data_IF_441899220080
#
_entry.id   IF_441899220080
#
_cell.length_a   1.000
_cell.length_b   1.000
_cell.length_c   1.000
_cell.angle_alpha   90.00
_cell.angle_beta   90.00
_cell.angle_gamma   90.00
#
_symmetry.space_group_name_H-M   'P 1'
#
loop_
_entity.id
_entity.type
_entity.pdbx_description
1 polymer ?
#
# COMPACT_ATOMS: atom_id res chain seq x y z
N UNK A 1 -5.15 -7.79 28.29
CA UNK A 1 -4.24 -6.91 27.04
C UNK A 1 -4.33 -7.81 25.19
N UNK A 2 -4.50 -7.21 24.53
CA UNK A 2 -4.66 -7.89 23.25
C UNK A 2 -3.01 -8.34 22.81
N UNK A 3 -3.72 -9.25 21.97
CA UNK A 3 -2.33 -10.03 21.56
C UNK A 3 -1.95 -9.48 20.39
N UNK A 4 -0.36 -9.19 20.40
CA UNK A 4 -0.22 -8.24 19.53
C UNK A 4 1.16 -9.27 18.52
N UNK A 5 0.78 -10.13 18.51
CA UNK A 5 1.72 -11.48 17.50
C UNK A 5 1.61 -10.63 16.09
N UNK A 6 2.70 -11.10 15.40
CA UNK A 6 2.91 -10.27 14.04
C UNK A 6 3.04 -8.55 13.59
N UNK A 7 2.80 -8.16 15.04
CA UNK A 7 2.86 -6.49 14.66
C UNK A 7 4.16 -6.52 15.02
N UNK A 8 4.77 -5.03 14.11
CA UNK A 8 6.37 -4.66 14.15
C UNK A 8 5.90 -2.79 14.57
N UNK A 9 6.18 -2.96 15.51
CA UNK A 9 6.77 -1.47 16.13
C UNK A 9 7.67 -1.00 15.83
N UNK A 10 8.36 -0.17 14.92
CA UNK A 10 9.61 0.92 15.08
C UNK A 10 9.64 1.95 16.43
N UNK A 11 10.14 2.11 17.24
CA UNK A 11 10.53 2.80 18.45
C UNK A 11 11.68 3.56 18.37
N UNK A 12 11.58 4.87 18.69
CA UNK A 12 12.31 6.13 18.15
C UNK A 12 12.73 6.14 19.18
N UNK A 13 13.63 6.50 20.37
CA UNK A 13 13.86 7.17 21.73
C UNK A 13 15.10 8.61 21.29
N UNK A 14 14.49 9.92 21.78
CA UNK A 14 15.37 10.99 21.73
C UNK A 14 15.78 11.18 22.97
N UNK A 15 16.71 12.46 23.33
CA UNK A 15 17.48 12.64 24.34
C UNK A 15 16.45 13.17 25.70
N UNK A 16 16.15 12.80 26.28
CA UNK A 16 15.45 13.99 27.33
C UNK A 16 15.34 12.94 28.45
N UNK A 17 15.42 12.75 29.89
CA UNK A 17 15.12 12.52 31.00
C UNK A 17 14.15 11.53 30.83
N UNK A 18 12.98 11.59 30.16
CA UNK A 18 12.17 10.50 29.94
C UNK A 18 11.81 9.49 28.97
N UNK A 19 13.48 9.84 28.90
CA UNK A 19 13.64 8.26 27.90
C UNK A 19 13.46 7.00 28.62
N UNK A 20 13.53 7.47 30.59
CA UNK A 20 13.69 5.95 30.90
C UNK A 20 12.12 5.54 30.85
N UNK A 21 11.00 6.02 30.68
CA UNK A 21 9.83 5.19 30.63
C UNK A 21 9.72 4.76 28.92
N UNK A 22 10.19 5.25 27.81
CA UNK A 22 10.38 4.50 27.06
C UNK A 22 10.81 2.67 27.06
N UNK A 23 11.55 2.83 28.17
CA UNK A 23 12.17 1.50 28.11
C UNK A 23 10.88 0.53 28.75
N UNK A 24 10.02 1.30 29.90
CA UNK A 24 8.66 0.43 29.95
C UNK A 24 7.65 0.23 29.06
N UNK A 25 7.38 1.27 28.50
CA UNK A 25 6.65 1.16 27.02
C UNK A 25 7.12 -0.11 26.06
N UNK A 26 8.39 0.44 26.07
CA UNK A 26 8.94 -1.16 24.85
C UNK A 26 8.72 -2.30 25.30
N UNK A 27 8.83 -2.80 26.78
CA UNK A 27 8.26 -3.70 27.86
C UNK A 27 6.95 -4.45 27.64
N UNK A 28 6.37 -3.34 27.24
CA UNK A 28 4.75 -3.38 27.25
C UNK A 28 4.05 -3.97 26.11
N UNK A 29 4.81 -3.65 25.22
CA UNK A 29 4.80 -4.34 23.75
C UNK A 29 5.17 -5.65 24.01
N UNK A 30 6.44 -6.11 24.03
CA UNK A 30 6.91 -7.18 24.10
C UNK A 30 6.18 -8.40 24.98
N UNK A 31 5.67 -7.74 26.12
CA UNK A 31 4.61 -8.77 26.92
C UNK A 31 3.56 -9.34 25.99
N UNK A 32 3.46 -8.79 25.40
CA UNK A 32 2.25 -8.92 24.17
C UNK A 32 2.56 -8.90 22.96
N UNK A 33 3.42 -9.50 22.84
CA UNK A 33 4.65 -10.33 21.46
C UNK A 33 4.14 -9.54 20.23
N UNK A 34 4.44 -8.49 20.78
CA UNK A 34 4.97 -7.75 19.48
C UNK A 34 6.50 -7.48 18.91
N UNK A 35 6.76 -7.28 17.95
CA UNK A 35 8.25 -7.24 17.30
C UNK A 35 8.72 -5.92 17.38
N UNK A 36 9.47 -5.48 17.92
CA UNK A 36 10.08 -4.60 18.50
C UNK A 36 11.73 -3.81 17.52
N UNK A 37 11.77 -2.92 16.90
CA UNK A 37 13.40 -2.47 16.47
C UNK A 37 13.97 -1.38 16.89
N UNK A 38 14.19 -0.65 17.45
CA UNK A 38 14.48 0.78 17.83
C UNK A 38 15.66 1.44 17.57
N UNK A 39 15.67 2.62 17.47
CA UNK A 39 16.52 3.97 16.73
C UNK A 39 16.53 4.61 18.08
N UNK A 40 17.56 4.77 18.82
CA UNK A 40 18.43 5.83 19.04
C UNK A 40 19.06 6.83 18.55
N UNK A 41 18.85 8.30 18.72
CA UNK A 41 19.18 9.56 18.75
C UNK A 41 20.70 9.25 19.08
N UNK A 42 21.55 10.13 18.65
CA UNK A 42 23.01 10.56 19.36
C UNK A 42 22.47 10.89 20.81
N UNK A 43 21.67 12.21 20.99
CA UNK A 43 21.16 12.56 22.26
C UNK A 43 20.22 11.99 23.11
N UNK A 44 19.62 10.53 22.86
CA UNK A 44 19.31 9.17 23.85
C UNK A 44 19.82 8.53 24.52
N UNK A 45 21.52 8.47 23.51
CA UNK A 45 22.29 7.41 24.20
C UNK A 45 22.96 7.75 25.91
N UNK A 46 22.66 9.19 26.04
CA UNK A 46 23.34 10.09 27.25
C UNK A 46 22.36 9.41 28.56
N UNK A 47 21.04 9.09 28.19
CA UNK A 47 20.30 9.35 29.15
C UNK A 47 19.59 7.33 29.37
N UNK A 48 19.65 6.48 28.09
CA UNK A 48 19.59 5.43 27.74
C UNK A 48 20.64 4.60 27.40
N UNK A 49 21.26 3.67 27.59
CA UNK A 49 21.93 2.86 27.07
C UNK A 49 21.60 1.93 25.89
N UNK A 50 22.09 1.60 24.55
CA UNK A 50 22.13 0.68 23.70
C UNK A 50 21.53 -0.79 24.04
N UNK A 51 22.09 -1.01 25.42
CA UNK A 51 22.59 -2.43 25.92
C UNK A 51 21.01 -2.67 26.46
N UNK A 52 20.46 -1.68 27.61
CA UNK A 52 19.38 -1.87 28.68
C UNK A 52 17.88 -1.71 27.17
N UNK A 53 18.36 -0.96 25.92
CA UNK A 53 17.03 -1.06 25.27
C UNK A 53 17.18 -2.52 24.30
N UNK A 54 18.39 -2.94 23.84
CA UNK A 54 18.43 -4.31 23.68
C UNK A 54 17.73 -5.36 24.05
N UNK A 55 18.23 -5.11 25.19
CA UNK A 55 17.95 -6.55 26.21
C UNK A 55 16.42 -6.32 26.89
N UNK A 56 15.35 -5.22 27.07
CA UNK A 56 13.90 -5.09 26.33
C UNK A 56 13.60 -5.53 25.43
N UNK A 57 14.05 -4.43 24.61
CA UNK A 57 13.29 -5.24 23.12
C UNK A 57 13.57 -6.32 22.69
N UNK A 58 14.34 -7.12 22.88
CA UNK A 58 15.28 -7.82 22.45
C UNK A 58 14.98 -8.55 20.30
N UNK A 59 15.62 -7.05 20.45
CA UNK A 59 15.38 -6.49 18.66
C UNK A 59 17.18 -6.12 19.08
N UNK A 60 17.07 -5.72 17.94
CA UNK A 60 18.15 -4.99 16.82
C UNK A 60 17.89 -3.50 17.32
N UNK A 61 18.95 -2.90 17.62
CA UNK A 61 19.29 -1.45 18.41
C UNK A 61 19.98 -0.46 17.61
N UNK A 62 19.51 0.18 16.44
CA UNK A 62 20.14 1.24 15.32
C UNK A 62 20.51 2.47 15.82
N UNK A 63 21.54 3.02 15.81
CA UNK A 63 21.85 4.44 15.76
C UNK A 63 22.54 5.48 14.87
N UNK A 64 23.23 5.11 13.84
CA UNK A 64 23.83 5.71 13.25
C UNK A 64 23.51 5.61 11.95
N UNK A 65 23.51 6.74 10.74
CA UNK A 65 22.79 6.78 9.78
C UNK A 65 24.03 5.68 8.60
N UNK A 66 24.94 6.14 9.03
CA UNK A 66 26.36 4.82 8.33
C UNK A 66 26.36 4.19 9.44
N UNK A 67 26.51 2.93 9.06
CA UNK A 67 27.40 1.98 9.91
C UNK A 67 28.33 0.59 9.08
N UNK A 68 29.39 0.64 9.50
CA UNK A 68 30.38 0.04 8.44
C UNK A 68 29.59 -2.01 8.65
N UNK A 69 28.82 -2.19 9.69
CA UNK A 69 28.92 -3.07 10.06
C UNK A 69 27.51 -3.11 8.95
N UNK A 70 26.50 -2.79 8.85
CA UNK A 70 25.67 -2.79 7.73
C UNK A 70 25.34 -2.38 6.08
N UNK A 71 26.60 -2.38 5.91
CA UNK A 71 26.94 -1.49 4.59
C UNK A 71 26.31 -2.53 3.24
N UNK A 72 25.91 -3.31 3.42
CA UNK A 72 24.94 -4.03 2.38
C UNK A 72 23.20 -3.87 2.32
N UNK A 73 22.53 -3.51 2.84
CA UNK A 73 21.60 -3.14 3.37
C UNK A 73 21.03 -1.36 3.60
N UNK A 74 20.54 -0.86 2.74
CA UNK A 74 20.08 0.47 2.90
C UNK A 74 18.81 0.65 4.28
N UNK A 75 19.16 0.61 5.73
CA UNK A 75 18.94 0.58 7.06
C UNK A 75 17.54 1.57 6.85
N UNK A 76 18.15 2.53 6.82
CA UNK A 76 16.51 3.69 6.42
C UNK A 76 15.59 2.94 5.87
N UNK A 77 15.33 2.34 4.62
CA UNK A 77 15.03 2.39 3.74
C UNK A 77 14.07 1.08 3.80
N UNK A 78 15.01 -0.10 5.10
CA UNK A 78 14.52 -1.45 5.29
C UNK A 78 13.75 -1.31 6.57
N UNK A 79 14.07 -0.25 7.53
CA UNK A 79 13.10 -0.02 8.62
C UNK A 79 12.09 0.45 8.35
N UNK A 80 11.54 1.39 7.45
CA UNK A 80 10.83 2.64 7.30
C UNK A 80 9.94 1.01 6.71
N UNK A 81 10.15 0.34 5.87
CA UNK A 81 9.12 -0.58 4.87
C UNK A 81 8.38 -1.93 5.96
N UNK A 82 9.25 -1.73 7.25
CA UNK A 82 9.35 -3.11 8.08
C UNK A 82 8.45 -2.75 8.70
N UNK A 83 7.95 -1.50 9.86
CA UNK A 83 7.05 -1.13 10.21
C UNK A 83 5.69 -1.34 9.84
N UNK A 84 5.06 -1.67 10.82
CA UNK A 84 3.15 -1.48 11.17
C UNK A 84 3.31 -0.11 11.67
N UNK A 85 4.14 0.13 12.54
CA UNK A 85 3.94 1.97 13.20
C UNK A 85 4.97 2.44 13.45
N UNK A 86 5.41 3.50 13.29
CA UNK A 86 6.22 4.23 13.87
C UNK A 86 6.37 5.32 15.37
N UNK A 87 6.48 4.96 16.53
CA UNK A 87 6.87 5.64 17.54
C UNK A 87 7.84 6.57 17.88
N UNK A 88 7.95 7.81 18.10
CA UNK A 88 8.47 8.98 18.49
C UNK A 88 8.42 8.87 19.85
N UNK A 89 8.96 8.67 21.14
CA UNK A 89 8.93 8.33 22.42
C UNK A 89 10.42 8.88 23.26
N UNK A 90 11.03 9.60 24.43
CA UNK A 90 10.04 10.71 24.01
C UNK A 90 10.03 11.62 22.44
N UNK A 91 9.45 12.68 22.23
CA UNK A 91 9.75 13.13 20.93
C UNK A 91 10.17 14.82 21.56
N UNK A 92 11.19 15.14 21.19
CA UNK A 92 12.23 16.49 21.77
C UNK A 92 11.78 17.77 21.12
N UNK A 93 11.64 18.91 21.39
CA UNK A 93 11.15 19.87 20.54
C UNK A 93 12.17 20.62 19.35
N UNK A 94 13.50 19.80 18.91
CA UNK A 94 14.51 19.69 18.34
C UNK A 94 14.15 18.52 17.41
N UNK A 95 13.29 16.99 17.46
CA UNK A 95 13.15 16.17 16.82
C UNK A 95 11.64 16.80 15.71
N UNK A 96 10.70 17.17 17.18
CA UNK A 96 9.43 18.00 16.51
C UNK A 96 9.96 18.99 15.07
N UNK A 97 10.88 20.02 15.63
CA UNK A 97 11.40 20.90 14.54
C UNK A 97 11.61 20.18 13.06
N UNK A 98 12.60 19.02 13.48
CA UNK A 98 13.06 18.46 12.49
C UNK A 98 12.06 17.90 11.05
N UNK A 99 11.08 17.55 11.52
CA UNK A 99 10.48 16.40 11.49
C UNK A 99 9.28 17.15 10.38
N UNK A 100 9.18 18.23 10.82
CA UNK A 100 8.06 19.97 10.48
C UNK A 100 8.57 20.59 9.56
N UNK A 101 10.18 20.27 9.32
CA UNK A 101 10.92 20.77 7.95
C UNK A 101 11.59 20.24 7.13
N UNK A 102 10.97 18.47 7.46
CA UNK A 102 11.33 17.78 6.67
C UNK A 102 12.95 16.95 6.52
N UNK A 103 13.47 17.79 7.31
CA UNK A 103 15.38 17.42 7.58
C UNK A 103 15.78 16.06 7.98
N UNK A 104 16.42 15.67 7.15
CA UNK A 104 17.06 14.16 7.13
C UNK A 104 18.47 14.11 7.62
N UNK A 105 18.73 14.38 8.16
CA UNK A 105 20.43 14.78 9.04
C UNK A 105 20.63 13.53 10.16
N UNK A 106 20.18 12.66 10.57
CA UNK A 106 20.26 11.36 11.17
C UNK A 106 19.28 10.10 11.56
N UNK A 107 19.10 9.01 11.30
CA UNK A 107 18.89 7.96 11.12
C UNK A 107 17.10 7.83 11.03
N UNK A 108 16.94 8.59 12.11
CA UNK A 108 15.42 8.73 13.09
C UNK A 108 14.88 9.32 12.06
N UNK A 109 14.86 10.39 11.84
CA UNK A 109 14.42 11.87 10.79
C UNK A 109 14.75 11.09 9.13
N UNK A 110 15.79 10.57 8.75
CA UNK A 110 15.30 10.04 7.65
C UNK A 110 14.58 8.36 6.96
N UNK A 111 14.90 7.97 8.39
CA UNK A 111 13.52 6.66 8.25
C UNK A 111 12.21 7.08 8.41
N UNK A 112 12.05 7.67 9.20
CA UNK A 112 10.49 8.99 9.26
C UNK A 112 10.08 9.71 7.82
N UNK A 113 10.93 10.42 7.25
CA UNK A 113 10.90 10.68 6.14
C UNK A 113 10.82 9.54 4.84
N UNK A 114 11.02 8.96 4.86
CA UNK A 114 11.08 7.84 4.14
C UNK A 114 10.22 6.38 4.47
N UNK A 115 9.28 6.98 5.26
CA UNK A 115 8.07 5.89 5.51
C UNK A 115 6.91 6.13 5.35
N UNK A 116 5.71 5.73 5.51
CA UNK A 116 4.11 5.89 4.53
C UNK A 116 3.50 5.01 5.90
N UNK A 117 4.15 5.23 6.96
CA UNK A 117 3.56 4.13 8.23
C UNK A 117 3.35 5.82 8.85
N UNK A 118 2.27 4.85 9.81
CA UNK A 118 1.39 5.98 11.09
C UNK A 118 2.92 6.37 12.05
N UNK A 119 2.65 7.59 11.61
CA UNK A 119 4.14 7.96 13.43
C UNK A 119 2.93 8.71 13.88
N UNK A 120 3.29 8.39 15.60
CA UNK A 120 3.11 8.81 16.91
C UNK A 120 4.47 9.68 17.60
N UNK A 121 4.06 11.05 18.01
CA UNK A 121 5.13 11.64 18.52
C UNK A 121 4.39 11.95 20.14
N UNK A 122 5.37 11.24 21.52
CA UNK A 122 4.95 11.63 22.71
C UNK A 122 5.77 12.69 23.12
N UNK A 123 5.51 14.12 23.07
CA UNK A 123 6.43 15.34 23.39
C UNK A 123 6.76 15.43 24.57
N UNK A 124 8.01 15.67 24.79
CA UNK A 124 8.36 15.77 26.50
C UNK A 124 10.00 16.82 26.34
N UNK A 125 9.22 18.16 26.75
CA UNK A 125 9.81 18.99 26.89
C UNK A 125 9.66 19.72 28.55
N UNK A 126 10.39 20.94 29.00
CA UNK A 126 9.78 21.77 29.95
C UNK A 126 8.47 22.46 29.46
N UNK A 127 7.85 23.46 30.39
CA UNK A 127 6.54 23.90 29.67
C UNK A 127 6.85 25.99 28.85
N UNK A 128 8.27 25.91 28.94
CA UNK A 128 8.47 27.04 28.28
C UNK A 128 8.90 27.12 26.78
N UNK A 129 9.29 25.77 26.64
CA UNK A 129 9.59 25.15 25.67
C UNK A 129 8.21 24.64 24.53
N UNK A 130 6.98 23.96 25.41
CA UNK A 130 6.11 23.55 24.77
C UNK A 130 5.02 24.76 24.49
N UNK A 131 5.37 25.65 25.35
CA UNK A 131 4.08 27.08 25.05
C UNK A 131 4.80 27.26 23.70
N UNK A 132 6.36 27.80 23.41
CA UNK A 132 6.81 28.45 22.47
C UNK A 132 5.98 28.32 21.23
N UNK A 133 5.85 29.69 20.38
CA UNK A 133 5.39 29.69 19.20
C UNK A 133 6.11 28.76 18.25
N UNK A 134 6.96 28.69 18.17
CA UNK A 134 7.59 27.60 16.87
C UNK A 134 7.24 26.23 17.27
N UNK A 135 7.73 25.81 18.38
CA UNK A 135 6.94 24.16 19.22
C UNK A 135 5.48 24.04 19.02
N UNK A 136 4.80 25.08 19.00
CA UNK A 136 2.88 25.02 18.81
C UNK A 136 2.94 25.17 17.19
N UNK A 137 3.76 25.63 16.49
CA UNK A 137 3.47 25.70 14.69
C UNK A 137 4.22 24.68 14.06
N UNK A 138 5.00 24.04 15.09
CA UNK A 138 6.29 22.36 14.15
C UNK A 138 4.64 21.41 14.09
N UNK A 139 3.93 21.24 15.16
CA UNK A 139 3.17 20.44 15.96
C UNK A 139 1.73 20.47 15.32
N UNK A 140 1.47 21.90 14.72
CA UNK A 140 0.10 21.80 13.94
C UNK A 140 0.48 21.57 12.24
N UNK A 141 2.32 21.72 12.00
CA UNK A 141 2.26 21.56 10.88
C UNK A 141 2.60 20.02 10.73
N UNK A 142 2.84 19.11 11.87
CA UNK A 142 2.96 17.61 11.60
C UNK A 142 1.51 17.20 11.86
N UNK A 143 0.40 17.71 12.53
CA UNK A 143 -0.74 16.98 12.55
C UNK A 143 -1.35 17.06 11.38
N UNK A 144 -1.02 18.62 10.43
CA UNK A 144 -1.63 18.31 8.91
C UNK A 144 -0.79 17.64 7.84
N UNK A 145 0.36 16.65 8.41
CA UNK A 145 1.70 16.40 7.72
C UNK A 145 0.10 14.65 8.30
N UNK A 146 -0.24 14.48 8.51
CA UNK A 146 -0.84 12.94 9.36
C UNK A 146 -0.66 12.84 10.91
N UNK A 147 0.23 12.90 11.13
CA UNK A 147 0.84 13.19 12.46
C UNK A 147 0.32 12.70 13.68
N UNK A 148 0.27 11.87 14.73
CA UNK A 148 -0.62 11.80 16.01
C UNK A 148 -0.10 12.17 17.13
N UNK A 149 -0.19 13.10 17.37
CA UNK A 149 0.52 13.52 19.34
C UNK A 149 -0.28 12.84 20.35
N UNK A 150 0.62 12.26 21.08
CA UNK A 150 0.32 11.73 22.66
C UNK A 150 0.74 12.28 23.61
N UNK A 151 -0.03 13.20 24.22
CA UNK A 151 -0.14 14.11 25.09
C UNK A 151 0.09 15.49 24.84
N UNK A 152 1.36 16.17 25.87
CA UNK A 152 1.70 15.88 26.41
C UNK A 152 0.82 15.71 28.04
N UNK A 153 1.58 15.27 29.53
CA UNK A 153 0.54 15.59 29.95
C UNK A 153 0.72 16.76 31.42
N UNK A 154 -0.23 17.34 32.17
CA UNK A 154 0.54 18.41 33.13
C UNK A 154 0.54 17.74 34.46
N UNK A 155 1.65 18.40 34.95
CA UNK A 155 2.62 17.89 35.72
C UNK A 155 3.78 18.14 36.13
N UNK A 156 4.41 17.88 37.38
CA UNK A 156 5.47 18.53 37.73
C UNK A 156 6.40 18.05 36.85
N UNK A 157 7.83 18.19 36.60
CA UNK A 157 8.57 18.48 35.83
C UNK A 157 9.97 17.95 36.48
N UNK A 158 11.08 17.68 35.66
CA UNK A 158 12.43 17.06 36.49
C UNK A 158 13.11 18.55 36.78
N UNK A 159 12.93 19.56 35.99
CA UNK A 159 13.38 20.86 36.29
C UNK A 159 12.73 21.38 37.51
N UNK A 160 11.88 20.75 37.79
CA UNK A 160 10.91 21.92 39.11
C UNK A 160 9.90 22.95 38.86
N UNK A 161 9.28 22.68 37.74
CA UNK A 161 8.33 23.62 36.73
C UNK A 161 7.00 22.19 36.67
N UNK A 162 5.82 23.10 37.01
CA UNK A 162 4.80 22.49 36.87
C UNK A 162 4.22 23.18 35.84
N UNK A 163 3.24 22.47 34.87
CA UNK A 163 2.45 22.38 34.06
C UNK A 163 2.19 21.58 32.47
N UNK A 164 1.87 21.53 32.03
CA UNK A 164 2.03 20.71 30.40
C UNK A 164 3.31 20.94 29.77
N UNK A 165 3.70 19.83 29.43
CA UNK A 165 4.87 19.09 28.65
C UNK A 165 5.96 18.25 29.00
N UNK A 166 5.24 17.61 29.90
CA UNK A 166 5.62 16.00 30.91
C UNK A 166 4.96 15.19 29.67
N UNK A 167 6.13 14.07 29.21
CA UNK A 167 5.32 12.96 28.30
C UNK A 167 5.11 11.65 29.40
N UNK A 168 3.15 11.96 28.23
CA UNK A 168 2.57 10.76 29.06
C UNK A 168 2.72 9.55 29.02
N UNK A 169 2.30 8.98 30.02
CA UNK A 169 2.58 7.55 31.02
C UNK A 169 2.82 6.53 29.92
N UNK A 170 3.66 5.61 30.19
CA UNK A 170 4.12 4.59 29.56
C UNK A 170 3.03 3.90 28.69
N UNK A 171 1.85 3.39 29.65
CA UNK A 171 0.07 2.61 29.56
C UNK A 171 -0.58 3.54 28.63
N UNK A 172 -0.82 4.78 28.54
CA UNK A 172 -1.38 5.54 28.09
C UNK A 172 -0.65 5.42 26.05
N UNK A 173 0.44 5.52 26.53
CA UNK A 173 1.32 5.69 25.03
C UNK A 173 0.89 4.04 24.16
N UNK A 174 0.73 3.24 24.95
CA UNK A 174 1.09 1.39 24.82
C UNK A 174 -0.41 1.36 24.16
N UNK A 175 -1.45 1.75 25.14
CA UNK A 175 -2.96 1.74 24.50
C UNK A 175 -3.68 2.68 23.54
N UNK A 176 -3.40 3.78 23.32
CA UNK A 176 -3.32 4.23 22.19
C UNK A 176 -3.04 3.53 20.54
N UNK A 177 -1.72 3.39 20.69
CA UNK A 177 -0.97 2.95 19.81
C UNK A 177 -1.54 1.46 19.83
N UNK A 178 -1.91 0.83 20.68
CA UNK A 178 -2.63 -0.95 20.72
C UNK A 178 -4.34 -0.36 19.98
N UNK A 179 -4.79 0.29 20.68
CA UNK A 179 -6.19 0.83 20.02
C UNK A 179 -6.21 1.25 18.40
N UNK A 180 -4.98 1.38 17.95
CA UNK A 180 -4.33 2.24 16.66
C UNK A 180 -4.40 0.63 15.74
N UNK A 181 -3.53 -0.22 16.18
CA UNK A 181 -3.20 -1.43 15.76
C UNK A 181 -4.67 -2.39 15.53
N UNK A 182 -5.10 -2.32 16.32
CA UNK A 182 -6.71 -2.98 16.74
C UNK A 182 -7.63 -2.02 15.57
N UNK A 183 -7.62 -0.98 15.75
CA UNK A 183 -8.76 -0.05 14.68
C UNK A 183 -8.85 -0.32 13.46
N UNK A 184 -7.40 -0.09 12.83
CA UNK A 184 -7.00 -1.12 11.48
C UNK A 184 -7.69 -2.09 11.28
N UNK A 185 -7.51 -3.00 12.18
CA UNK A 185 -8.49 -4.16 12.46
C UNK A 185 -9.58 -3.93 12.39
N UNK A 186 -10.11 -3.13 12.99
CA UNK A 186 -12.16 -3.35 12.75
C UNK A 186 -12.63 -2.40 11.59
N UNK A 187 -11.59 -1.61 10.90
CA UNK A 187 -11.98 -0.48 10.01
C UNK A 187 -11.28 -0.58 8.70
N UNK A 188 -10.59 -1.54 8.68
CA UNK A 188 -10.10 -2.08 7.37
C UNK A 188 -10.50 -3.52 7.03
N UNK A 189 -11.56 -3.54 6.01
CA UNK A 189 -11.82 -4.07 5.10
C UNK A 189 -11.06 -3.82 3.82
N UNK A 190 -9.73 -4.63 3.53
CA UNK A 190 -8.97 -5.07 2.48
C UNK A 190 -9.10 -4.19 1.63
N UNK A 191 -8.45 -3.34 1.19
CA UNK A 191 -8.91 -2.65 -0.57
C UNK A 191 -8.80 -3.27 -1.72
N UNK A 192 -9.70 -3.57 -2.21
CA UNK A 192 -9.34 -4.37 -3.76
C UNK A 192 -9.41 -3.21 -4.66
N UNK A 193 -8.91 -3.29 -6.08
CA UNK A 193 -8.54 -2.76 -7.38
C UNK A 193 -9.14 -3.47 -8.29
N UNK A 194 -10.04 -3.86 -8.71
CA UNK A 194 -10.73 -3.88 -10.13
C UNK A 194 -10.45 -3.26 -11.47
N UNK A 195 -9.46 -3.57 -12.16
CA UNK A 195 -10.09 -3.10 -13.58
C UNK A 195 -11.20 -4.08 -14.79
N UNK A 196 -12.06 -3.41 -15.61
CA UNK A 196 -12.46 -4.43 -15.97
C UNK A 196 -13.11 -3.51 -17.74
N UNK A 197 -13.72 -3.97 -18.64
CA UNK A 197 -13.99 -3.70 -19.77
C UNK A 197 -12.75 -3.16 -20.71
N UNK A 198 -13.04 -3.05 -21.70
CA UNK A 198 -12.56 -2.74 -23.06
C UNK A 198 -11.72 -1.15 -22.46
N UNK A 199 -10.56 -0.39 -23.54
CA UNK A 199 -10.48 0.91 -23.35
C UNK A 199 -10.93 0.78 -25.22
N UNK A 200 -10.73 1.93 -25.63
CA UNK A 200 -11.33 2.71 -26.22
C UNK A 200 -10.36 4.16 -27.25
N UNK A 201 -9.01 3.57 -27.86
CA UNK A 201 -7.91 4.30 -28.55
C UNK A 201 -8.44 5.57 -29.52
N UNK A 202 -9.10 6.48 -29.45
CA UNK A 202 -9.03 7.32 -30.61
C UNK A 202 -8.59 7.63 -31.47
N UNK A 203 -9.07 7.32 -33.11
CA UNK A 203 -8.05 8.15 -34.20
C UNK A 203 -8.39 8.86 -34.44
N UNK A 204 -10.27 9.47 -33.97
CA UNK A 204 -10.73 10.70 -34.64
C UNK A 204 -12.27 10.93 -33.44
N UNK A 205 -12.91 11.63 -33.69
CA UNK A 205 -13.82 11.55 -32.87
C UNK A 205 -15.30 10.50 -33.22
N UNK A 206 -15.04 9.69 -33.75
CA UNK A 206 -15.97 9.06 -34.51
C UNK A 206 -15.73 7.43 -34.15
N UNK A 207 -14.15 7.46 -34.62
CA UNK A 207 -13.55 6.04 -34.33
C UNK A 207 -12.23 5.71 -33.38
N UNK A 208 -12.32 4.53 -33.50
CA UNK A 208 -11.72 4.09 -31.98
C UNK A 208 -10.76 2.59 -32.76
N UNK A 209 -9.45 2.38 -31.51
CA UNK A 209 -9.18 1.10 -31.72
C UNK A 209 -9.60 -0.01 -29.95
N UNK A 210 -9.91 -0.97 -30.03
CA UNK A 210 -10.75 -1.32 -29.25
C UNK A 210 -10.84 -3.02 -28.95
N UNK A 211 -10.19 -3.39 -27.92
CA UNK A 211 -10.49 -5.29 -27.44
C UNK A 211 -11.93 -5.38 -27.31
N UNK A 212 -12.07 -6.13 -28.44
CA UNK A 212 -13.38 -7.01 -27.88
C UNK A 212 -13.51 -7.56 -26.22
N UNK A 213 -14.42 -7.45 -25.82
CA UNK A 213 -14.51 -7.10 -24.14
C UNK A 213 -15.93 -7.10 -23.58
N UNK A 214 -16.73 -7.90 -23.30
CA UNK A 214 -18.31 -7.13 -21.98
C UNK A 214 -17.62 -6.91 -21.12
N UNK A 215 -16.40 -7.17 -20.09
CA UNK A 215 -16.14 -6.22 -18.88
C UNK A 215 -16.98 -7.97 -18.14
N UNK A 216 -17.73 -8.15 -18.43
CA UNK A 216 -18.57 -9.53 -17.11
C UNK A 216 -17.42 -9.85 -15.93
N UNK A 217 -15.96 -10.18 -16.55
CA UNK A 217 -15.41 -11.06 -15.51
C UNK A 217 -14.72 -10.18 -14.73
N UNK A 218 -14.36 -9.01 -15.10
CA UNK A 218 -14.11 -8.30 -14.01
C UNK A 218 -15.11 -7.76 -13.20
N UNK A 219 -16.38 -7.27 -13.32
CA UNK A 219 -17.64 -6.87 -12.26
C UNK A 219 -17.91 -8.08 -11.63
N UNK A 220 -17.77 -9.56 -12.08
CA UNK A 220 -18.24 -10.86 -11.13
C UNK A 220 -17.35 -10.95 -10.16
N UNK A 221 -15.73 -10.84 -10.28
CA UNK A 221 -14.74 -10.32 -9.65
C UNK A 221 -14.71 -9.60 -8.46
N UNK A 222 -15.68 -8.10 -8.97
CA UNK A 222 -15.50 -7.10 -8.08
C UNK A 222 -16.78 -7.15 -6.87
N UNK A 223 -17.77 -7.82 -7.55
CA UNK A 223 -19.24 -8.17 -6.93
C UNK A 223 -18.68 -9.18 -6.32
N UNK A 224 -17.72 -10.15 -6.03
CA UNK A 224 -17.05 -11.49 -5.79
C UNK A 224 -16.73 -11.02 -4.28
N UNK A 225 -15.09 -10.26 -4.46
CA UNK A 225 -14.87 -9.61 -3.72
C UNK A 225 -15.27 -8.61 -2.62
N UNK A 226 -16.22 -7.69 -2.67
CA UNK A 226 -17.08 -7.05 -2.08
C UNK A 226 -17.89 -7.91 -1.04
N UNK A 227 -18.85 -8.83 -1.84
CA UNK A 227 -19.59 -9.78 -0.88
C UNK A 227 -18.23 -10.69 0.45
N UNK A 228 -17.17 -10.58 0.26
CA UNK A 228 -16.24 -10.89 1.42
C UNK A 228 -15.73 -9.93 1.92
N UNK A 229 -16.38 -9.11 1.78
CA UNK A 229 -16.24 -7.86 3.07
C UNK A 229 -14.90 -7.15 2.33
N UNK A 230 -14.68 -6.82 1.24
CA UNK A 230 -13.44 -5.99 0.80
C UNK A 230 -14.02 -4.56 0.08
N UNK A 231 -13.30 -3.52 0.59
CA UNK A 231 -13.54 -2.55 0.31
C UNK A 231 -13.09 -2.37 -1.14
N UNK A 232 -13.95 -2.61 -2.61
CA UNK A 232 -13.58 -2.53 -3.97
C UNK A 232 -13.78 -1.71 -4.27
N UNK A 233 -13.21 -1.28 -5.53
CA UNK A 233 -13.10 0.05 -5.82
C UNK A 233 -13.30 -0.68 -7.67
N UNK A 234 -14.25 -0.51 -8.87
CA UNK A 234 -14.06 -1.07 -9.91
C UNK A 234 -13.76 0.33 -11.04
N UNK A 235 -12.80 -0.22 -11.35
CA UNK A 235 -12.35 1.17 -12.98
C UNK A 235 -12.63 -0.05 -14.12
N UNK A 236 -13.88 0.81 -15.01
CA UNK A 236 -14.03 -0.18 -16.11
C UNK A 236 -13.92 1.41 -17.35
N UNK A 237 -13.35 0.79 -18.30
CA UNK A 237 -13.78 0.53 -19.30
C UNK A 237 -15.67 0.97 -20.12
N UNK A 238 -15.46 1.10 -21.49
CA UNK A 238 -17.03 1.54 -21.49
C UNK A 238 -17.33 -0.09 -21.80
N UNK A 239 -18.58 -0.08 -20.81
CA UNK A 239 -20.02 -1.24 -20.26
C UNK A 239 -21.00 -1.08 -20.62
N UNK A 240 -21.89 -2.15 -21.02
CA UNK A 240 -23.43 -1.60 -20.16
C UNK A 240 -24.04 -2.29 -18.97
N UNK A 241 -22.79 -2.97 -18.33
CA UNK A 241 -23.26 -3.66 -17.28
C UNK A 241 -23.47 -2.82 -16.03
N UNK A 242 -24.22 -2.96 -14.64
CA UNK A 242 -24.51 -2.71 -13.82
C UNK A 242 -23.84 -2.96 -12.44
N UNK A 243 -23.43 -2.09 -11.83
CA UNK A 243 -22.64 -2.79 -10.15
C UNK A 243 -23.48 -2.39 -9.17
N UNK A 244 -23.10 -3.06 -8.14
CA UNK A 244 -24.15 -2.37 -6.75
C UNK A 244 -23.42 -1.33 -6.59
N UNK A 245 -24.27 -0.23 -5.44
CA UNK A 245 -24.05 1.29 -5.75
C UNK A 245 -23.24 1.11 -4.64
N UNK A 246 -22.94 0.13 -3.60
CA UNK A 246 -21.79 0.21 -2.47
C UNK A 246 -20.47 -0.44 -2.79
N UNK A 247 -20.40 -0.35 -4.15
CA UNK A 247 -18.96 -0.78 -5.25
C UNK A 247 -18.62 0.48 -5.57
N UNK A 248 -17.46 1.28 -5.29
CA UNK A 248 -17.04 2.95 -6.01
C UNK A 248 -16.41 2.12 -7.73
N UNK A 249 -17.70 2.40 -8.51
CA UNK A 249 -17.35 2.72 -9.68
C UNK A 249 -16.43 3.78 -10.12
N UNK A 250 -15.48 3.74 -11.32
CA UNK A 250 -14.79 4.58 -12.10
C UNK A 250 -14.84 4.17 -13.41
N UNK A 251 -15.98 5.57 -13.97
CA UNK A 251 -16.23 5.11 -15.23
C UNK A 251 -14.59 5.80 -16.13
N UNK A 252 -14.16 5.08 -17.23
CA UNK A 252 -12.80 5.49 -17.83
C UNK A 252 -13.25 5.35 -19.59
N UNK A 253 -12.74 6.00 -20.37
CA UNK A 253 -12.46 5.25 -22.17
C UNK A 253 -11.17 4.84 -22.60
N UNK A 254 -9.99 5.33 -21.92
CA UNK A 254 -8.96 5.59 -22.67
C UNK A 254 -8.41 4.76 -21.70
N UNK A 255 -7.04 4.26 -22.21
CA UNK A 255 -5.58 3.03 -21.26
C UNK A 255 -5.22 4.33 -20.46
N UNK A 256 -4.86 5.21 -21.04
CA UNK A 256 -4.32 6.31 -19.88
C UNK A 256 -5.28 7.04 -19.11
N UNK A 257 -7.06 7.50 -19.19
CA UNK A 257 -7.47 7.49 -18.35
C UNK A 257 -7.44 6.75 -16.88
N UNK A 258 -7.41 5.09 -17.53
CA UNK A 258 -7.61 4.26 -16.77
C UNK A 258 -6.42 3.95 -15.86
N UNK A 259 -4.78 4.62 -16.54
CA UNK A 259 -3.65 4.21 -15.51
C UNK A 259 -3.66 5.22 -14.62
N UNK A 260 -4.52 6.75 -15.11
CA UNK A 260 -4.03 7.81 -13.87
C UNK A 260 -5.25 7.25 -12.66
N UNK A 261 -6.17 6.44 -13.15
CA UNK A 261 -7.46 6.20 -12.07
C UNK A 261 -7.03 5.41 -11.15
N UNK A 262 -6.32 4.32 -12.18
CA UNK A 262 -5.41 3.14 -11.12
C UNK A 262 -4.52 3.75 -10.08
N UNK A 263 -3.51 4.89 -10.60
CA UNK A 263 -2.51 5.52 -9.87
C UNK A 263 -3.33 6.23 -8.48
N UNK A 264 -4.86 6.86 -8.96
CA UNK A 264 -5.16 7.80 -7.72
C UNK A 264 -6.05 6.66 -6.38
N UNK A 265 -5.91 5.64 -6.78
CA UNK A 265 -6.52 4.82 -6.03
C UNK A 265 -5.36 3.73 -5.10
N UNK A 266 -3.85 3.55 -5.73
CA UNK A 266 -3.06 3.05 -4.88
C UNK A 266 -2.78 3.74 -3.47
N UNK A 267 -2.82 3.61 -2.48
CA UNK A 267 -2.45 2.16 -2.52
C UNK A 267 -3.13 1.21 -2.42
N UNK A 268 -3.53 0.45 -2.57
CA UNK A 268 -4.57 -1.08 -2.40
C UNK A 268 -3.97 -2.23 -1.96
N UNK A 269 -4.65 -3.41 -1.29
CA UNK A 269 -4.16 -4.37 -0.91
C UNK A 269 -3.81 -5.44 -1.61
N UNK A 270 -5.42 -5.66 -2.87
CA UNK A 270 -4.72 -6.66 -3.76
C UNK A 270 -5.72 -5.55 -5.17
N UNK A 271 -4.94 -5.75 -6.08
CA UNK A 271 -5.24 -5.42 -7.99
C UNK A 271 -5.20 -6.65 -8.46
N UNK A 272 -6.52 -6.52 -9.16
CA UNK A 272 -6.88 -7.54 -10.32
C UNK A 272 -7.45 -6.47 -11.55
N UNK A 273 -5.85 -7.23 -12.53
CA UNK A 273 -6.62 -6.66 -13.80
C UNK A 273 -7.05 -7.27 -14.85
N UNK A 274 -8.13 -7.25 -15.09
CA UNK A 274 -9.13 -8.06 -15.68
C UNK A 274 -9.62 -7.06 -17.34
N UNK A 275 -9.49 -6.14 -16.86
CA UNK A 275 -9.56 -4.90 -18.49
C UNK A 275 -9.00 -5.43 -19.62
N UNK A 276 -9.65 -5.72 -20.23
CA UNK A 276 -9.10 -5.51 -21.95
C UNK A 276 -8.07 -3.84 -22.38
N UNK A 277 -6.97 -3.49 -21.90
CA UNK A 277 -6.42 -2.74 -22.35
C UNK A 277 -5.98 -3.23 -23.68
N UNK A 278 -6.42 -1.88 -25.00
CA UNK A 278 -5.43 -1.93 -26.31
C UNK A 278 -3.92 -2.02 -25.83
N UNK A 279 -3.34 -2.59 -26.85
CA UNK A 279 -1.67 -2.48 -26.49
C UNK A 279 -1.13 -1.12 -26.79
N UNK A 280 -2.05 -0.73 -28.49
CA UNK A 280 -1.65 0.30 -29.13
C UNK A 280 -2.67 1.15 -29.52
N UNK A 281 -2.31 2.89 -29.39
CA UNK A 281 -2.91 3.44 -29.49
C UNK A 281 -2.89 4.41 -31.17
N UNK A 282 -3.50 5.48 -31.80
CA UNK A 282 -2.82 6.18 -32.21
C UNK A 282 -2.07 7.31 -32.17
N UNK A 283 -0.38 7.34 -32.94
CA UNK A 283 -0.20 8.02 -32.33
C UNK A 283 -0.03 9.47 -32.66
N UNK A 284 -1.35 10.02 -33.07
CA UNK A 284 -1.96 11.21 -33.66
C UNK A 284 -3.51 11.07 -33.58
N UNK A 285 -4.15 11.55 -32.48
CA UNK A 285 -5.43 11.96 -32.23
C UNK A 285 -6.17 13.07 -33.27
N UNK A 286 -6.94 12.91 -34.15
CA UNK A 286 -7.58 14.03 -35.25
C UNK A 286 -8.64 14.71 -34.58
N UNK A 287 -8.43 16.09 -33.87
CA UNK A 287 -9.11 16.63 -33.93
C UNK A 287 -10.65 16.49 -34.37
N UNK A 288 -10.65 16.62 -35.88
CA UNK A 288 -11.79 16.27 -36.72
C UNK A 288 -12.08 15.04 -37.41
N UNK A 289 -12.88 14.30 -37.49
CA UNK A 289 -13.05 13.17 -38.76
C UNK A 289 -12.41 13.23 -39.82
N UNK A 290 -11.84 12.21 -39.98
CA UNK A 290 -11.14 11.94 -41.02
C UNK A 290 -11.93 11.73 -42.39
N UNK A 291 -11.75 12.04 -43.33
CA UNK A 291 -12.18 11.90 -44.79
C UNK A 291 -12.33 11.02 -45.44
N UNK A 292 -13.37 10.66 -46.22
CA UNK A 292 -12.54 9.37 -47.02
C UNK A 292 -11.82 9.32 -48.08
N UNK A 293 -10.92 8.79 -47.78
CA UNK A 293 -9.70 8.53 -49.05
C UNK A 293 -9.40 6.79 -49.11
N UNK A 294 -8.96 6.50 -50.33
CA UNK A 294 -8.88 5.56 -51.01
C UNK A 294 -7.63 4.73 -50.20
N UNK A 295 -6.59 5.43 -49.35
CA UNK A 295 -5.53 4.69 -48.69
C UNK A 295 -5.55 5.00 -47.25
N UNK A 296 -5.91 5.11 -46.31
CA UNK A 296 -5.76 5.50 -44.73
C UNK A 296 -4.56 4.79 -44.27
N UNK A 297 -3.41 5.46 -44.21
CA UNK A 297 -2.03 4.33 -43.15
C UNK A 297 -2.38 5.24 -41.35
N UNK A 298 -2.25 4.23 -40.71
CA UNK A 298 -2.82 4.85 -39.19
C UNK A 298 -1.13 4.23 -38.28
N UNK A 299 -0.63 5.53 -37.80
CA UNK A 299 0.81 5.59 -36.84
C UNK A 299 0.09 4.83 -35.50
N UNK A 300 0.72 3.70 -35.38
CA UNK A 300 0.38 3.17 -33.69
C UNK A 300 1.65 3.38 -32.91
N UNK A 301 1.71 3.37 -31.85
CA UNK A 301 2.70 3.72 -30.84
C UNK A 301 1.94 2.87 -29.15
N UNK A 302 2.97 2.33 -28.71
CA UNK A 302 2.70 1.20 -27.56
C UNK A 302 1.58 2.15 -26.07
N UNK A 303 0.28 1.26 -25.59
CA UNK A 303 0.12 2.29 -24.83
C UNK A 303 0.66 1.96 -23.41
N UNK A 304 0.66 2.46 -22.47
CA UNK A 304 1.08 1.87 -21.21
C UNK A 304 0.56 0.64 -20.43
N UNK A 305 1.46 0.17 -20.03
CA UNK A 305 1.25 -1.18 -19.76
C UNK A 305 0.93 -1.41 -17.68
N UNK A 306 -0.40 -0.64 -17.16
CA UNK A 306 -0.62 -0.74 -16.33
C UNK A 306 -0.08 -1.88 -15.47
N UNK A 307 -0.66 -3.03 -15.64
CA UNK A 307 -0.03 -4.39 -14.86
C UNK A 307 1.27 -4.26 -14.47
N UNK A 308 2.20 -4.16 -15.68
CA UNK A 308 3.28 -3.75 -15.46
C UNK A 308 3.58 -3.18 -14.31
N UNK A 309 3.30 -0.96 -14.38
CA UNK A 309 3.69 -0.50 -13.79
C UNK A 309 3.09 -0.71 -12.36
N UNK A 310 1.56 -1.21 -11.53
CA UNK A 310 1.61 -1.82 -10.53
C UNK A 310 2.06 -2.79 -9.99
N UNK A 311 2.51 -3.47 -10.57
CA UNK A 311 3.25 -4.76 -10.50
C UNK A 311 4.56 -4.56 -9.91
N UNK A 312 5.41 -3.69 -10.26
CA UNK A 312 6.55 -3.19 -10.39
C UNK A 312 6.94 -2.00 -9.54
N UNK A 313 5.38 -1.27 -8.60
CA UNK A 313 5.50 -0.04 -8.34
C UNK A 313 6.84 -0.13 -6.64
N UNK A 314 7.79 0.43 -6.68
CA UNK A 314 8.62 0.60 -5.37
C UNK A 314 7.67 0.24 -3.83
N UNK A 315 6.73 1.47 -4.04
CA UNK A 315 6.28 2.40 -2.41
C UNK A 315 5.04 1.39 -1.97
N UNK A 316 4.34 1.18 -3.49
CA UNK A 316 2.46 1.39 -3.33
C UNK A 316 1.87 0.04 -4.21
N UNK A 317 3.03 -0.99 -4.31
CA UNK A 317 2.80 -2.25 -5.03
C UNK A 317 1.68 -3.33 -3.52
N UNK A 318 0.66 -3.28 -4.40
CA UNK A 318 0.00 -4.30 -3.90
C UNK A 318 0.41 -5.73 -3.35
N UNK A 319 0.09 -6.04 -1.90
CA UNK A 319 0.33 -7.19 -1.17
C UNK A 319 0.09 -8.55 -2.49
N UNK A 320 -1.08 -8.53 -3.41
CA UNK A 320 -1.66 -9.45 -4.60
C UNK A 320 -1.39 -8.49 -5.58
N UNK A 321 -1.02 -9.26 -7.13
CA UNK A 321 -1.24 -8.14 -8.39
C UNK A 321 -1.49 -9.89 -8.99
N UNK A 322 -2.66 -9.59 -9.25
CA UNK A 322 -3.20 -10.77 -10.65
C UNK A 322 -3.63 -9.87 -11.96
N UNK A 323 -2.68 -11.07 -13.00
CA UNK A 323 -3.35 -10.80 -14.46
C UNK A 323 -4.00 -11.40 -15.28
N UNK A 324 -4.87 -10.64 -15.89
CA UNK A 324 -5.29 -11.58 -16.79
C UNK A 324 -4.64 -11.55 -18.43
N UNK A 325 -5.08 -13.26 -18.96
CA UNK A 325 -4.48 -13.25 -20.24
C UNK A 325 -5.44 -13.86 -20.94
N UNK A 326 -5.79 -13.29 -22.25
CA UNK A 326 -6.67 -14.11 -23.29
C UNK A 326 -5.81 -14.35 -23.97
N UNK A 327 -5.81 -15.66 -24.40
CA UNK A 327 -4.76 -15.97 -25.42
C UNK A 327 -5.46 -17.31 -26.56
N UNK A 328 -5.22 -17.19 -27.61
CA UNK A 328 -5.56 -18.10 -28.82
C UNK A 328 -4.75 -18.83 -29.20
N UNK A 329 -3.47 -19.00 -28.82
CA UNK A 329 -2.60 -20.04 -29.20
C UNK A 329 -1.14 -20.08 -27.82
N UNK A 330 -0.76 -21.30 -27.95
CA UNK A 330 -0.07 -21.63 -26.83
C UNK A 330 -0.39 -20.94 -25.25
N UNK A 331 -1.09 -20.60 -24.84
CA UNK A 331 -1.52 -20.28 -23.85
C UNK A 331 -0.87 -20.64 -22.52
N UNK A 332 -0.44 -21.96 -22.16
CA UNK A 332 0.61 -22.13 -20.99
C UNK A 332 1.80 -21.38 -21.02
N UNK A 333 2.30 -21.39 -22.36
CA UNK A 333 4.10 -20.69 -22.63
C UNK A 333 3.57 -19.44 -22.69
N UNK A 334 2.83 -18.40 -22.95
CA UNK A 334 2.22 -17.38 -22.99
C UNK A 334 2.14 -16.66 -21.66
N UNK A 335 1.23 -17.58 -20.85
CA UNK A 335 0.85 -17.05 -19.57
C UNK A 335 1.96 -17.09 -18.14
N UNK A 336 2.51 -18.17 -18.85
CA UNK A 336 4.39 -18.34 -17.60
C UNK A 336 5.27 -17.07 -18.46
N UNK A 337 5.52 -16.86 -19.46
CA UNK A 337 6.41 -15.79 -19.92
C UNK A 337 5.93 -14.54 -19.35
N UNK A 338 4.20 -14.46 -19.66
CA UNK A 338 3.42 -12.92 -19.26
C UNK A 338 4.12 -13.32 -17.38
N UNK A 339 3.75 -13.86 -16.82
CA UNK A 339 3.49 -13.56 -14.94
C UNK A 339 5.16 -13.48 -14.85
N UNK A 340 6.24 -13.99 -16.00
CA UNK A 340 7.73 -13.42 -15.31
C UNK A 340 7.71 -12.13 -15.52
N UNK A 341 7.47 -11.41 -16.83
CA UNK A 341 8.15 -10.15 -17.55
C UNK A 341 7.18 -9.44 -16.94
N UNK A 342 5.63 -9.48 -16.33
CA UNK A 342 5.03 -8.44 -15.11
C UNK A 342 5.61 -8.61 -14.43
N UNK A 343 5.90 -9.93 -13.46
CA UNK A 343 6.54 -9.67 -11.69
C UNK A 343 5.20 -9.68 -11.22
N UNK A 344 3.63 -10.43 -11.34
CA UNK A 344 2.89 -10.15 -10.83
C UNK A 344 2.61 -11.57 -10.17
N UNK A 345 1.80 -11.82 -9.17
CA UNK A 345 1.72 -12.31 -8.30
C UNK A 345 0.83 -14.26 -9.11
N UNK A 346 -0.17 -13.56 -9.85
CA UNK A 346 -0.56 -14.86 -10.21
C UNK A 346 -1.00 -14.22 -12.04
N UNK A 347 -1.41 -14.99 -12.96
CA UNK A 347 -1.66 -14.52 -14.08
C UNK A 347 -2.78 -15.92 -14.32
N UNK A 348 -3.93 -14.95 -14.79
CA UNK A 348 -5.41 -15.98 -14.81
C UNK A 348 -5.65 -16.15 -16.86
N UNK A 349 -5.29 -17.18 -17.03
CA UNK A 349 -5.24 -17.40 -18.43
C UNK A 349 -6.77 -17.86 -18.80
N UNK A 350 -7.33 -17.42 -20.33
CA UNK A 350 -8.61 -18.40 -20.39
C UNK A 350 -8.10 -18.22 -22.04
N UNK A 351 -8.75 -19.64 -22.59
CA UNK A 351 -8.26 -19.60 -24.17
C UNK A 351 -9.52 -18.96 -25.00
N UNK A 352 -9.00 -18.01 -25.64
CA UNK A 352 -10.58 -17.25 -26.38
C UNK A 352 -10.80 -17.73 -27.86
N UNK A 353 -9.83 -19.19 -28.56
CA UNK A 353 -9.91 -19.38 -29.61
C UNK A 353 -11.39 -20.60 -29.28
N UNK A 354 -11.70 -21.09 -28.30
CA UNK A 354 -13.30 -21.90 -28.19
C UNK A 354 -14.50 -20.97 -28.20
N UNK A 355 -15.46 -21.32 -29.28
CA UNK A 355 -17.04 -20.68 -29.33
C UNK A 355 -17.22 -20.72 -27.51
N UNK A 356 -17.18 -21.58 -26.88
CA UNK A 356 -17.72 -21.64 -25.69
C UNK A 356 -17.47 -20.96 -24.41
N UNK A 357 -16.02 -20.61 -24.18
CA UNK A 357 -15.42 -19.70 -23.84
C UNK A 357 -14.65 -18.54 -24.02
N UNK A 358 -15.32 -17.49 -24.86
CA UNK A 358 -14.92 -16.63 -25.51
C UNK A 358 -15.68 -15.67 -24.61
N UNK A 359 -14.84 -14.06 -25.13
CA UNK A 359 -15.34 -12.51 -24.64
C UNK A 359 -16.58 -12.27 -24.24
N UNK A 360 -17.65 -13.21 -25.62
CA UNK A 360 -19.08 -12.46 -24.61
C UNK A 360 -19.88 -13.41 -24.55
N UNK A 361 -19.30 -14.70 -24.11
CA UNK A 361 -20.01 -15.79 -23.88
C UNK A 361 -20.12 -15.81 -21.93
N UNK A 362 -21.59 -16.36 -21.40
CA UNK A 362 -21.62 -16.22 -19.94
C UNK A 362 -20.79 -17.21 -19.19
N UNK A 363 -20.30 -18.43 -19.98
CA UNK A 363 -19.24 -18.99 -19.22
C UNK A 363 -18.01 -18.74 -19.76
N UNK A 364 -16.92 -19.26 -18.74
CA UNK A 364 -15.58 -19.37 -19.34
C UNK A 364 -14.83 -20.38 -18.46
N UNK A 365 -14.05 -20.97 -19.19
CA UNK A 365 -12.96 -21.98 -18.39
C UNK A 365 -11.43 -21.37 -18.13
N UNK A 366 -10.92 -20.80 -17.32
CA UNK A 366 -9.38 -20.51 -16.94
C UNK A 366 -8.94 -21.46 -16.18
N UNK A 367 -7.17 -21.15 -16.30
CA UNK A 367 -6.20 -22.06 -16.10
C UNK A 367 -5.32 -20.55 -14.86
N UNK A 368 -5.28 -20.69 -14.05
CA UNK A 368 -4.37 -20.18 -12.84
C UNK A 368 -3.02 -20.41 -12.70
N UNK A 369 -2.34 -19.70 -12.60
CA UNK A 369 -0.73 -19.83 -12.95
C UNK A 369 -0.33 -18.60 -11.70
N UNK A 370 0.86 -19.20 -10.98
CA UNK A 370 1.18 -18.92 -9.82
C UNK A 370 2.84 -18.59 -9.76
N UNK A 371 2.83 -17.69 -9.25
CA UNK A 371 4.43 -17.18 -8.97
C UNK A 371 5.17 -18.08 -8.07
N UNK A 372 4.84 -17.97 -6.90
CA UNK A 372 5.27 -19.03 -5.95
C UNK A 372 5.02 -20.46 -6.04
N UNK A 373 5.64 -21.26 -5.84
CA UNK A 373 5.61 -22.82 -5.78
C UNK A 373 6.14 -23.07 -6.90
N UNK A 374 7.14 -23.05 -7.56
CA UNK A 374 7.69 -24.15 -8.39
C UNK A 374 6.73 -23.72 -9.84
N UNK A 375 6.12 -22.66 -10.07
CA UNK A 375 5.26 -22.53 -11.55
C UNK A 375 4.02 -23.62 -11.35
N UNK A 376 3.39 -23.59 -9.80
CA UNK A 376 2.43 -24.45 -10.10
C UNK A 376 1.04 -23.77 -11.20
N UNK A 377 0.37 -24.86 -11.31
CA UNK A 377 -0.87 -23.80 -12.23
C UNK A 377 -1.90 -24.93 -12.03
N UNK A 378 -3.41 -24.62 -11.71
CA UNK A 378 -4.83 -24.95 -11.44
C UNK A 378 -5.67 -24.62 -12.91
N UNK A 379 -6.12 -25.63 -13.35
CA UNK A 379 -7.05 -25.86 -13.92
C UNK A 379 -8.58 -25.29 -13.70
N UNK A 380 -9.23 -24.28 -13.66
CA UNK A 380 -10.73 -24.12 -13.12
C UNK A 380 -11.67 -24.98 -14.59
N UNK A 381 -13.17 -25.64 -14.15
CA UNK A 381 -13.40 -26.54 -14.85
C UNK A 381 -14.45 -25.19 -15.56
N UNK A 382 -15.30 -25.71 -16.65
CA UNK A 382 -16.00 -24.58 -17.14
C UNK A 382 -17.46 -24.49 -16.45
N UNK A 383 -17.28 -22.67 -16.42
CA UNK A 383 -18.81 -22.20 -15.40
C UNK A 383 -19.40 -21.61 -15.46
N UNK A 384 -20.32 -20.24 -14.93
CA UNK A 384 -20.54 -19.26 -15.67
C UNK A 384 -19.46 -18.30 -14.68
N UNK A 385 -19.00 -17.35 -15.32
CA UNK A 385 -18.21 -16.32 -14.61
C UNK A 385 -18.32 -16.14 -13.48
N UNK A 386 -19.24 -16.06 -13.25
CA UNK A 386 -20.13 -15.39 -11.59
C UNK A 386 -18.86 -16.83 -10.34
N UNK A 387 -19.56 -17.52 -11.00
CA UNK A 387 -19.01 -19.10 -10.54
C UNK A 387 -17.12 -19.05 -10.44
N UNK A 388 -17.03 -18.71 -11.78
CA UNK A 388 -15.24 -18.52 -11.59
C UNK A 388 -15.06 -17.22 -10.83
N UNK A 389 -15.88 -16.66 -10.48
CA UNK A 389 -14.80 -15.30 -9.65
C UNK A 389 -15.06 -15.05 -8.86
N UNK A 390 -16.23 -16.51 -8.07
CA UNK A 390 -15.89 -16.75 -6.93
C UNK A 390 -15.08 -17.39 -6.26
N UNK A 391 -14.53 -18.81 -7.17
CA UNK A 391 -13.99 -19.59 -7.30
C UNK A 391 -12.49 -18.71 -6.67
N UNK A 392 -12.44 -17.85 -7.89
CA UNK A 392 -10.67 -17.15 -8.13
C UNK A 392 -11.08 -16.15 -6.58
N UNK A 393 -11.81 -15.59 -6.24
CA UNK A 393 -11.66 -14.78 -4.85
C UNK A 393 -11.65 -15.41 -3.63
N UNK A 394 -12.04 -16.91 -3.60
CA UNK A 394 -11.64 -17.85 -2.50
C UNK A 394 -10.62 -17.97 -2.51
N UNK A 395 -9.68 -18.39 -3.55
CA UNK A 395 -8.30 -18.30 -3.20
C UNK A 395 -7.40 -17.38 -3.35
N UNK A 396 -7.86 -16.08 -3.45
CA UNK A 396 -7.11 -14.99 -2.75
C UNK A 396 -7.54 -14.74 -1.41
N UNK A 397 -8.52 -15.10 -1.04
CA UNK A 397 -9.13 -15.03 0.53
C UNK A 397 -8.09 -15.85 1.25
N UNK A 398 -7.68 -17.05 0.79
CA UNK A 398 -7.23 -18.30 1.37
C UNK A 398 -5.34 -17.70 1.55
N UNK A 399 -4.74 -16.71 0.79
CA UNK A 399 -3.55 -16.96 0.43
C UNK A 399 -3.51 -15.36 1.23
N UNK A 400 -3.95 -14.73 1.30
CA UNK A 400 -4.29 -13.37 2.33
C UNK A 400 -3.93 -13.80 3.55
N UNK A 401 -4.98 -13.97 4.31
CA UNK A 401 -5.17 -14.86 5.54
C UNK A 401 -4.37 -15.39 6.38
#
# INVERSE_FOLDING_TARGET
MKDLSNKKVLFIICGGISAYKSLETIRMFRKNNAEIKTILTKSAKEFVTPLSVASLSQGKVYADLFSLENETEMDHISLSRWADVIIVAPATANTISKLSQGNSDDLASTVILASNKQVFLAPAMNVRMWEHQSTQNNLKTLKGFGYKIIGPEIGDMACGEYGEGKMSEPLVIYEEIQNFLFSKIKNNKLKALVTAGPTNEYIDPVRFITNKSSGKQGYEIAKSLYKRGFDTTLISGPTNLKIDENIKLIKVETAEEMFKATQKNLPTDIAVFAAAVADFKASHEHKEKIKKVDNLTLNLERNIDILNYVSNHNSMRPKMVIGFAAETTSLEKNAVQKLKDKNCDWIIANDVSKDESGFNNENNQVTIFYKNEKMKKEKLSLKKKSEISEEIVDRIVAQIN
#
